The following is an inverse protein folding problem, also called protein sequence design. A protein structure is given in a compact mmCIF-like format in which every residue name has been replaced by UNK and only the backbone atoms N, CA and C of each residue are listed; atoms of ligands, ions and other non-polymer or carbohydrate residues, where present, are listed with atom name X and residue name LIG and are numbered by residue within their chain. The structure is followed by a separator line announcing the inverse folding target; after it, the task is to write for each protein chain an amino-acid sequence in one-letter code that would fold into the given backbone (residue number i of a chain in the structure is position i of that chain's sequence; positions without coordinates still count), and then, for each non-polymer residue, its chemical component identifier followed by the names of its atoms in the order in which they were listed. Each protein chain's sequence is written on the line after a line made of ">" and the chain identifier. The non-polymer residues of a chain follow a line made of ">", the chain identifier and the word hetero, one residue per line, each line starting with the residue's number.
data_IF_027535286265
#
_entry.id   IF_027535286265
#
_cell.length_a   1.000
_cell.length_b   1.000
_cell.length_c   1.000
_cell.angle_alpha   90.00
_cell.angle_beta   90.00
_cell.angle_gamma   90.00
#
_symmetry.space_group_name_H-M   'P 1'
#
loop_
_entity.id
_entity.type
_entity.pdbx_description
1 polymer ?
#
# COMPACT_ATOMS: atom_id res chain seq x y z
N UNK A 1 -7.08 1.04 -27.10
CA UNK A 1 -5.77 1.21 -27.02
C UNK A 1 -5.62 0.73 -25.90
N UNK A 2 -5.24 -0.75 -25.13
CA UNK A 2 -5.09 -0.96 -23.81
C UNK A 2 -3.94 -0.86 -23.39
N UNK A 3 -3.57 0.33 -22.87
CA UNK A 3 -2.27 0.66 -22.20
C UNK A 3 -1.69 0.00 -21.24
N UNK A 4 -1.31 -1.35 -21.15
CA UNK A 4 -1.09 -1.90 -19.60
C UNK A 4 0.35 -1.59 -19.46
N UNK A 5 0.72 -0.82 -18.04
CA UNK A 5 2.33 -0.88 -17.86
C UNK A 5 2.71 -2.18 -17.57
N UNK A 6 3.78 -2.55 -17.98
CA UNK A 6 4.93 -3.72 -17.93
C UNK A 6 4.98 -3.41 -16.84
N UNK A 7 5.10 -4.37 -15.77
CA UNK A 7 5.62 -5.29 -14.11
C UNK A 7 6.28 -6.34 -14.05
N UNK A 8 7.45 -6.02 -14.22
CA UNK A 8 8.20 -7.02 -13.69
C UNK A 8 9.00 -7.56 -12.15
N UNK A 9 8.43 -8.53 -11.64
CA UNK A 9 8.27 -9.01 -10.49
C UNK A 9 8.76 -9.92 -10.14
N UNK A 10 9.60 -10.65 -11.07
CA UNK A 10 10.21 -12.04 -10.12
C UNK A 10 11.47 -11.53 -9.71
N UNK A 11 11.73 -12.45 -8.63
CA UNK A 11 12.98 -12.47 -7.95
C UNK A 11 12.54 -11.05 -6.84
N UNK A 12 11.74 -10.41 -6.65
CA UNK A 12 11.46 -8.72 -5.96
C UNK A 12 10.63 -9.43 -4.83
N UNK A 13 9.96 -10.11 -4.47
CA UNK A 13 9.14 -10.92 -3.31
C UNK A 13 10.14 -10.85 -2.22
N UNK A 14 11.37 -12.05 -2.60
CA UNK A 14 12.64 -12.52 -1.55
C UNK A 14 13.53 -11.28 -1.34
N UNK A 15 13.39 -10.34 -2.34
CA UNK A 15 14.41 -9.16 -2.15
C UNK A 15 13.88 -8.46 -1.01
N UNK A 16 12.38 -7.74 -1.06
CA UNK A 16 11.56 -7.11 -0.18
C UNK A 16 11.47 -7.36 1.22
N UNK A 17 11.83 -8.91 0.99
CA UNK A 17 11.42 -9.46 2.75
C UNK A 17 13.13 -8.94 3.51
N UNK A 18 14.18 -8.52 2.62
CA UNK A 18 15.25 -8.09 3.44
C UNK A 18 15.22 -6.67 3.74
N UNK A 19 14.39 -5.99 2.64
CA UNK A 19 14.21 -4.16 2.52
C UNK A 19 13.33 -3.65 3.59
N UNK A 20 12.88 -4.39 4.49
CA UNK A 20 12.37 -3.76 5.18
C UNK A 20 12.33 -2.16 5.98
N UNK A 21 13.50 -1.95 6.29
CA UNK A 21 14.36 -0.76 6.71
C UNK A 21 14.74 -0.25 5.82
N UNK A 22 14.93 -0.59 4.73
CA UNK A 22 16.07 -0.11 3.27
C UNK A 22 15.70 1.98 3.35
N UNK A 23 16.72 2.44 3.39
CA UNK A 23 16.15 3.47 3.21
C UNK A 23 15.68 4.63 2.19
N UNK A 24 15.24 3.77 0.66
CA UNK A 24 15.08 3.81 -0.88
C UNK A 24 12.96 3.95 -0.05
N UNK A 25 12.98 3.51 1.06
CA UNK A 25 11.84 4.05 1.44
C UNK A 25 11.31 5.37 1.76
N UNK A 26 12.12 6.11 2.33
CA UNK A 26 12.55 7.48 2.46
C UNK A 26 12.02 8.84 1.32
N UNK A 27 12.69 8.07 -0.09
CA UNK A 27 12.67 8.35 -1.29
C UNK A 27 11.51 8.55 -1.80
N UNK A 28 10.74 7.06 -1.99
CA UNK A 28 9.92 6.71 -2.43
C UNK A 28 8.50 7.19 -1.85
N UNK A 29 8.42 7.69 -0.40
CA UNK A 29 7.38 8.31 0.26
C UNK A 29 7.55 9.85 0.09
N UNK A 30 8.86 10.77 -0.39
CA UNK A 30 8.68 11.66 -0.52
C UNK A 30 7.79 12.40 -1.52
N UNK A 31 7.43 11.53 -2.65
CA UNK A 31 6.35 12.10 -3.61
C UNK A 31 4.90 11.75 -2.90
N UNK A 32 4.81 11.23 -2.09
CA UNK A 32 3.25 10.75 -1.54
C UNK A 32 2.80 11.47 -0.65
N UNK A 33 1.21 11.94 -0.70
CA UNK A 33 0.74 12.64 -0.22
C UNK A 33 -0.02 12.06 1.02
N UNK A 34 -0.05 10.95 0.90
CA UNK A 34 -1.30 10.00 2.05
C UNK A 34 -2.93 9.85 1.30
N UNK A 35 -2.87 10.75 0.46
CA UNK A 35 -4.46 11.12 -0.19
C UNK A 35 -5.35 9.60 -0.21
N UNK A 36 -4.23 8.33 -0.10
CA UNK A 36 -5.81 7.05 -0.07
C UNK A 36 -6.50 7.01 -1.34
N UNK A 37 -6.35 8.04 -2.58
CA UNK A 37 -6.57 7.53 -3.69
C UNK A 37 -6.44 5.85 -4.38
N UNK A 38 -5.25 5.82 -4.37
CA UNK A 38 -5.17 4.33 -5.06
C UNK A 38 -5.58 2.98 -3.79
N UNK A 39 -6.31 3.28 -2.73
CA UNK A 39 -6.62 1.88 -2.38
C UNK A 39 -7.52 2.08 -2.47
N UNK A 40 -8.82 2.96 -2.89
CA UNK A 40 -10.04 2.84 -3.55
C UNK A 40 -10.59 2.46 -4.69
N UNK A 41 -9.56 3.13 -5.80
CA UNK A 41 -9.44 2.19 -7.02
C UNK A 41 -8.47 1.15 -7.20
N UNK A 42 -8.02 0.70 -6.42
CA UNK A 42 -7.44 -0.80 -7.04
C UNK A 42 -8.59 -1.95 -6.70
N UNK A 43 -8.65 -2.86 -7.14
CA UNK A 43 -9.50 -3.93 -7.48
C UNK A 43 -8.61 -4.64 -6.27
N UNK A 44 -7.56 -4.99 -6.26
CA UNK A 44 -6.73 -5.89 -5.15
C UNK A 44 -6.60 -4.90 -3.57
N UNK A 45 -7.07 -4.13 -3.68
CA UNK A 45 -6.84 -3.60 -2.44
C UNK A 45 -8.47 -4.10 -1.64
N UNK A 46 -8.12 -4.10 -0.03
CA UNK A 46 -9.19 -4.29 0.90
C UNK A 46 -9.43 -4.16 2.15
N UNK A 47 -9.06 -2.75 2.23
CA UNK A 47 -8.56 -1.59 3.50
C UNK A 47 -10.43 -1.47 3.99
N UNK A 48 -10.88 -1.98 5.16
CA UNK A 48 -12.06 -1.41 5.11
C UNK A 48 -11.99 -0.90 6.82
N UNK A 49 -12.81 -0.62 7.46
CA UNK A 49 -12.90 -0.47 9.00
C UNK A 49 -14.55 -1.03 9.09
N UNK A 50 -14.42 -0.97 10.61
CA UNK A 50 -16.23 -1.67 11.28
C UNK A 50 -16.44 -0.50 12.30
N UNK A 51 -17.33 0.04 12.04
CA UNK A 51 -18.30 1.11 12.95
C UNK A 51 -19.24 0.30 13.25
N UNK A 52 -19.35 1.20 14.84
CA UNK A 52 -20.78 0.77 15.36
C UNK A 52 -21.37 2.01 15.67
N UNK A 53 -22.83 2.39 14.97
CA UNK A 53 -23.48 2.60 15.25
C UNK A 53 -24.54 2.24 16.40
N UNK A 54 -24.46 3.11 17.51
CA UNK A 54 -25.37 2.54 18.84
C UNK A 54 -26.50 3.93 19.01
N UNK A 55 -28.02 3.82 19.17
CA UNK A 55 -29.35 4.55 19.58
C UNK A 55 -29.37 4.02 20.67
N UNK A 56 -29.10 3.92 21.88
CA UNK A 56 -29.67 3.25 23.07
C UNK A 56 -29.43 2.02 22.93
N UNK A 57 -30.47 1.18 23.49
CA UNK A 57 -30.24 -0.26 23.51
C UNK A 57 -30.08 -0.82 22.54
N UNK A 58 -30.08 -0.27 20.96
CA UNK A 58 -30.21 -0.47 19.57
C UNK A 58 -28.47 -0.15 18.83
N UNK A 59 -28.38 -1.22 18.19
CA UNK A 59 -26.92 -0.64 17.57
C UNK A 59 -26.88 -1.55 16.63
N UNK A 60 -26.05 -0.86 15.49
CA UNK A 60 -25.43 -1.29 14.11
C UNK A 60 -24.01 -1.56 13.38
N UNK A 61 -23.57 -2.81 13.60
CA UNK A 61 -22.43 -2.52 12.93
C UNK A 61 -22.26 -2.98 11.61
N UNK A 62 -20.96 -2.42 11.05
CA UNK A 62 -20.88 -1.80 9.62
C UNK A 62 -19.66 -1.57 8.87
N UNK A 63 -19.59 -2.77 7.78
CA UNK A 63 -18.31 -2.23 7.33
C UNK A 63 -18.31 -1.48 6.29
N UNK A 64 -17.02 -0.31 6.91
CA UNK A 64 -16.94 1.12 5.87
C UNK A 64 -15.21 0.59 4.43
N UNK A 65 -15.54 1.62 3.42
CA UNK A 65 -14.46 1.36 2.86
C UNK A 65 -13.61 2.25 3.88
N UNK A 66 -11.75 1.88 4.09
CA UNK A 66 -10.81 2.41 4.59
C UNK A 66 -9.92 2.24 3.70
N UNK A 67 -8.60 3.02 4.16
CA UNK A 67 -7.21 3.25 3.33
C UNK A 67 -6.24 3.25 4.40
N UNK A 68 -5.14 1.85 4.74
CA UNK A 68 -3.94 1.59 5.17
C UNK A 68 -3.41 3.05 5.01
N UNK A 69 -3.12 4.14 3.89
CA UNK A 69 -2.90 5.32 3.94
C UNK A 69 -3.08 6.21 5.14
N UNK A 70 -4.17 5.86 5.54
CA UNK A 70 -4.11 7.17 6.84
C UNK A 70 -3.76 6.68 7.80
N UNK A 71 -3.49 7.32 8.78
CA UNK A 71 -2.67 7.58 10.35
C UNK A 71 -4.14 6.59 11.36
N UNK A 72 -5.29 6.99 11.07
CA UNK A 72 -6.21 6.15 11.72
C UNK A 72 -6.22 4.79 11.79
N UNK A 73 -5.97 4.87 10.47
CA UNK A 73 -6.10 3.08 10.09
C UNK A 73 -5.36 2.25 11.30
N UNK A 74 -4.41 2.41 11.63
CA UNK A 74 -3.60 1.47 13.05
C UNK A 74 -2.97 2.26 14.13
N UNK A 75 -3.92 3.11 13.89
CA UNK A 75 -4.27 3.58 15.60
C UNK A 75 -4.81 2.81 16.60
N UNK A 76 -4.12 1.63 17.65
CA UNK A 76 -4.67 1.35 18.40
C UNK A 76 -5.20 1.90 20.14
N UNK A 77 -6.13 1.70 20.68
CA UNK A 77 -6.13 1.38 21.45
C UNK A 77 -4.63 1.98 22.69
N UNK A 78 -4.86 3.37 23.16
CA UNK A 78 -3.73 3.54 23.47
C UNK A 78 -2.89 4.77 23.05
N UNK A 79 -3.22 5.13 21.98
CA UNK A 79 -2.73 6.00 20.94
C UNK A 79 -1.27 5.62 19.86
N UNK A 80 -0.67 4.22 20.24
CA UNK A 80 0.05 3.49 19.54
C UNK A 80 -0.03 3.36 17.94
N UNK A 81 0.64 3.87 17.53
CA UNK A 81 0.79 3.69 16.07
C UNK A 81 2.21 2.95 15.18
N UNK A 82 1.96 1.61 15.15
CA UNK A 82 2.79 0.82 13.99
C UNK A 82 3.38 1.48 12.66
N UNK A 83 2.74 2.73 12.56
CA UNK A 83 3.09 3.45 10.95
C UNK A 83 2.24 4.65 10.96
N UNK A 84 3.40 5.74 12.00
CA UNK A 84 3.36 6.74 12.84
C UNK A 84 3.31 7.83 11.40
N UNK A 85 4.36 7.61 10.35
CA UNK A 85 4.72 8.38 9.46
C UNK A 85 4.60 8.01 8.27
N UNK A 86 4.62 8.91 6.89
CA UNK A 86 4.24 8.46 5.64
C UNK A 86 5.41 7.13 5.60
N UNK A 87 6.37 6.92 5.57
CA UNK A 87 6.94 6.40 4.78
C UNK A 87 6.74 5.07 5.60
N UNK A 88 6.32 4.57 6.96
CA UNK A 88 5.74 2.92 7.03
C UNK A 88 4.16 2.60 6.51
N UNK A 89 3.79 3.94 6.20
CA UNK A 89 2.33 3.89 5.34
C UNK A 89 2.43 3.78 3.71
N UNK A 90 3.09 4.05 3.42
CA UNK A 90 3.90 4.11 1.66
C UNK A 90 4.14 2.69 1.36
N UNK A 91 5.52 2.32 2.42
CA UNK A 91 5.61 1.01 2.31
C UNK A 91 5.10 0.16 2.24
N UNK A 92 4.17 0.24 3.68
CA UNK A 92 3.05 -1.05 3.78
C UNK A 92 2.09 -1.04 2.04
N UNK A 93 2.21 -0.20 1.47
CA UNK A 93 0.94 0.07 0.16
C UNK A 93 1.35 -1.08 -0.63
N UNK A 94 3.29 -0.61 -0.67
CA UNK A 94 3.73 -1.27 -1.96
C UNK A 94 4.53 -3.14 -1.37
N UNK A 95 4.69 -3.20 -0.43
CA UNK A 95 4.63 -4.25 0.24
C UNK A 95 3.43 -5.61 0.73
N UNK A 96 2.51 -4.99 0.68
CA UNK A 96 1.03 -5.79 0.44
C UNK A 96 1.31 -6.49 -1.03
N UNK A 97 1.04 -5.45 -1.55
CA UNK A 97 0.53 -6.12 -3.72
C UNK A 97 2.32 -6.76 -3.73
N UNK A 98 3.44 -6.40 -3.15
CA UNK A 98 4.81 -7.29 -4.02
C UNK A 98 5.07 -8.49 -3.04
N UNK A 99 5.35 -8.06 -1.96
CA UNK A 99 5.59 -9.14 -0.45
C UNK A 99 4.51 -10.12 -0.44
N UNK A 100 3.96 -9.06 0.85
CA UNK A 100 2.63 -9.85 1.16
C UNK A 100 1.58 -10.99 0.61
N UNK A 101 1.01 -10.68 -0.39
CA UNK A 101 0.40 -10.87 -1.42
C UNK A 101 0.79 -12.10 -2.10
N UNK A 102 2.22 -12.23 -2.56
CA UNK A 102 2.52 -13.41 -3.38
C UNK A 102 2.81 -14.59 -2.02
N UNK A 103 3.32 -14.11 -1.29
CA UNK A 103 3.64 -14.92 0.10
C UNK A 103 2.69 -15.45 0.53
N UNK A 104 1.38 -14.75 0.76
CA UNK A 104 0.45 -15.74 1.17
C UNK A 104 -0.47 -16.27 0.02
N UNK A 105 -0.63 -15.80 -1.02
CA UNK A 105 -1.73 -16.66 -1.52
C UNK A 105 -0.80 -16.74 -2.96
N UNK A 106 0.23 -16.58 -3.52
CA UNK A 106 1.08 -17.10 -4.86
C UNK A 106 0.92 -16.15 -6.07
N UNK A 107 0.40 -14.86 -5.68
CA UNK A 107 0.30 -14.37 -6.46
C UNK A 107 0.39 -12.41 -6.21
N UNK A 108 0.74 -11.93 -7.21
CA UNK A 108 1.06 -10.46 -7.12
C UNK A 108 -0.12 -9.86 -7.12
N UNK A 109 0.02 -8.50 -6.33
CA UNK A 109 -1.34 -7.71 -6.42
C UNK A 109 -1.33 -6.60 -7.09
N UNK A 110 -0.68 -6.80 -7.88
CA UNK A 110 0.04 -5.53 -9.31
C UNK A 110 0.21 -6.34 -10.67
N UNK A 111 -0.93 -5.88 -11.55
CA UNK A 111 -0.76 -6.01 -12.91
C UNK A 111 -0.70 -5.07 -13.75
N UNK A 112 -0.30 -3.97 -13.55
CA UNK A 112 0.00 -3.35 -14.28
C UNK A 112 -1.16 -1.74 -14.77
N UNK A 113 -2.15 -2.60 -14.58
CA UNK A 113 -3.16 -1.60 -15.10
C UNK A 113 -3.32 -0.38 -14.98
N UNK A 114 -2.92 0.34 -14.17
CA UNK A 114 -2.70 1.51 -14.43
C UNK A 114 -3.67 3.07 -13.60
N UNK A 115 -4.46 1.94 -12.80
CA UNK A 115 -6.15 3.05 -12.17
C UNK A 115 -5.24 3.90 -11.14
N UNK A 116 -4.53 3.50 -10.53
CA UNK A 116 -4.01 4.06 -9.53
C UNK A 116 -2.62 5.27 -9.51
N UNK A 117 -2.38 5.16 -10.93
CA UNK A 117 -1.36 6.30 -11.61
C UNK A 117 -2.06 7.57 -12.16
N UNK A 118 -3.34 7.35 -13.26
CA UNK A 118 -4.14 8.04 -13.99
C UNK A 118 -4.70 8.76 -12.56
N UNK A 119 -5.33 8.61 -11.46
CA UNK A 119 -5.79 9.36 -10.35
C UNK A 119 -5.03 9.60 -9.22
N UNK A 120 -3.55 9.65 -9.20
CA UNK A 120 -2.50 10.01 -8.46
C UNK A 120 -2.48 11.67 -8.39
N UNK A 121 -2.80 12.10 -7.80
CA UNK A 121 -2.76 13.75 -7.23
C UNK A 121 -0.87 14.14 -8.03
N UNK A 122 0.06 13.70 -7.20
CA UNK A 122 1.75 13.54 -7.69
C UNK A 122 1.66 12.19 -8.39
N UNK A 123 1.30 11.46 -9.25
CA UNK A 123 1.85 10.38 -9.95
C UNK A 123 2.58 9.79 -9.23
N UNK A 124 2.63 8.90 -8.52
CA UNK A 124 3.38 7.83 -7.63
C UNK A 124 3.11 6.76 -8.75
N UNK A 125 4.44 6.58 -9.70
CA UNK A 125 4.36 5.30 -10.47
C UNK A 125 5.16 3.95 -9.69
N UNK A 126 4.17 3.57 -9.43
CA UNK A 126 4.25 1.98 -9.17
C UNK A 126 5.26 1.33 -9.99
N UNK A 127 5.40 1.25 -11.29
CA UNK A 127 6.34 0.40 -12.18
C UNK A 127 7.83 0.87 -11.79
N UNK A 128 8.19 2.75 -11.70
CA UNK A 128 8.92 3.05 -11.76
C UNK A 128 9.52 2.55 -10.25
N UNK A 129 8.79 2.79 -9.40
CA UNK A 129 8.88 1.74 -7.70
C UNK A 129 9.57 0.44 -8.04
N UNK A 130 8.71 -0.47 -8.67
CA UNK A 130 9.14 -1.74 -9.07
C UNK A 130 10.46 -1.74 -9.62
N UNK A 131 11.19 -0.97 -10.51
CA UNK A 131 12.37 -0.72 -11.14
C UNK A 131 13.34 -0.39 -10.60
N UNK A 132 13.29 0.79 -9.63
CA UNK A 132 13.96 1.12 -8.57
C UNK A 132 14.45 0.38 -7.27
N UNK A 133 12.81 -0.71 -6.48
CA UNK A 133 13.45 -1.55 -6.17
C UNK A 133 13.87 -2.75 -6.40
N UNK A 134 14.20 -3.09 -7.72
CA UNK A 134 15.03 -4.16 -8.30
C UNK A 134 16.28 -3.95 -8.64
N UNK A 135 17.07 -2.77 -8.99
CA UNK A 135 17.91 -1.96 -9.45
C UNK A 135 18.80 -1.50 -7.85
N UNK A 136 18.28 -1.20 -6.94
CA UNK A 136 18.95 -0.58 -5.92
C UNK A 136 19.31 -2.08 -5.24
N UNK A 137 20.61 -1.18 -4.97
CA UNK A 137 21.44 -3.26 -3.95
C UNK A 137 21.43 -2.60 -2.81
N UNK A 138 21.48 -3.89 -2.62
CA UNK A 138 21.45 -4.24 -1.00
C UNK A 138 22.47 -3.99 -0.70
N UNK A 139 22.75 -3.20 0.42
CA UNK A 139 23.96 -2.71 1.13
C UNK A 139 23.78 -3.30 2.90
N UNK A 140 24.07 -4.33 2.94
CA UNK A 140 23.99 -4.45 4.65
C UNK A 140 24.27 -3.64 5.34
#
# INVERSE_FOLDING_TARGET
>A
KDCSLQVEVEGLTEKLQKMFEHPIWEEICRKCINCGTCTYLCPTCHCFDVLNKNRGEKGVKYRCYDSCMYKEYTLMAGGHNPRPTKKERVRQRFLHKLQYMPERYGKWGCVGCGRCLVKCPVTLDITRVINQLREVPFHD
#
